data_IF_542991800871
#
_entry.id   IF_542991800871
#
_cell.length_a   1.000
_cell.length_b   1.000
_cell.length_c   1.000
_cell.angle_alpha   90.00
_cell.angle_beta   90.00
_cell.angle_gamma   90.00
#
_symmetry.space_group_name_H-M   'P 1'
#
loop_
_entity.id
_entity.type
_entity.pdbx_description
1 polymer ?
#
# COMPACT_ATOMS: atom_id res chain seq x y z
N UNK A 1 -1.52 0.92 26.36
CA UNK A 1 -0.55 0.93 25.96
C UNK A 1 -1.28 0.20 24.12
N UNK A 2 -2.14 -0.28 24.62
CA UNK A 2 -3.03 -0.96 23.26
C UNK A 2 -3.94 0.12 22.44
N UNK A 3 -4.80 0.69 23.31
CA UNK A 3 -5.49 1.72 22.83
C UNK A 3 -4.84 3.28 21.74
N UNK A 4 -2.93 3.17 22.30
CA UNK A 4 -2.10 4.19 21.97
C UNK A 4 -1.41 3.39 20.54
N UNK A 5 -1.09 2.29 20.77
CA UNK A 5 -0.69 1.84 19.30
C UNK A 5 -1.86 1.74 18.26
N UNK A 6 -2.92 1.47 18.65
CA UNK A 6 -4.26 1.61 17.92
C UNK A 6 -4.36 2.78 16.80
N UNK A 7 -4.13 4.23 18.02
CA UNK A 7 -4.24 5.23 17.35
C UNK A 7 -3.06 5.75 16.85
N UNK A 8 -2.19 5.41 16.90
CA UNK A 8 -1.04 5.34 16.14
C UNK A 8 -1.43 4.48 14.44
N UNK A 9 -1.65 3.84 14.87
CA UNK A 9 -1.32 2.77 13.40
C UNK A 9 -2.70 3.09 12.38
N UNK A 10 -3.83 4.28 13.20
CA UNK A 10 -4.84 4.99 12.78
C UNK A 10 -4.50 6.02 11.70
N UNK A 11 -3.57 6.56 12.49
CA UNK A 11 -2.77 7.97 11.75
C UNK A 11 -1.83 7.31 10.63
N UNK A 12 -1.32 6.91 10.89
CA UNK A 12 -0.27 6.11 10.17
C UNK A 12 -0.92 5.62 8.64
N UNK A 13 -3.03 4.74 8.44
CA UNK A 13 -3.44 4.45 8.05
C UNK A 13 -3.38 5.28 6.44
N UNK A 14 -3.30 6.82 6.64
CA UNK A 14 -3.55 7.83 5.65
C UNK A 14 -2.17 8.02 5.30
N UNK A 15 -1.12 7.99 5.38
CA UNK A 15 0.34 7.75 4.83
C UNK A 15 0.03 6.49 4.47
N UNK A 16 -0.01 5.19 4.54
CA UNK A 16 -0.23 3.51 4.16
C UNK A 16 -0.64 4.21 2.24
N UNK A 17 -1.77 4.90 2.72
CA UNK A 17 -2.95 5.16 1.49
C UNK A 17 -2.33 5.88 0.67
N UNK A 18 -1.62 6.68 0.69
CA UNK A 18 -0.90 8.17 -0.03
C UNK A 18 0.78 6.62 -0.53
N UNK A 19 1.19 6.64 -0.02
CA UNK A 19 2.34 5.89 -0.61
C UNK A 19 2.06 5.02 -1.29
N UNK A 20 0.91 4.04 -1.34
CA UNK A 20 0.50 3.47 -2.38
C UNK A 20 -0.45 4.08 -3.41
N UNK A 21 -0.79 4.94 -3.47
CA UNK A 21 -1.29 5.91 -4.49
C UNK A 21 -0.05 6.32 -5.22
N UNK A 22 0.53 7.06 -4.52
CA UNK A 22 1.82 7.79 -5.53
C UNK A 22 2.32 6.40 -5.97
N UNK A 23 3.08 5.07 -5.55
CA UNK A 23 3.29 4.11 -6.21
C UNK A 23 2.69 3.75 -7.47
N UNK A 24 1.57 3.90 -7.48
CA UNK A 24 0.41 3.47 -8.62
C UNK A 24 0.59 4.33 -9.54
N UNK A 25 0.37 5.63 -9.51
CA UNK A 25 1.08 6.83 -10.16
C UNK A 25 2.14 6.63 -10.94
N UNK A 26 3.59 6.52 -9.98
CA UNK A 26 4.62 6.25 -10.57
C UNK A 26 4.66 4.99 -11.30
N UNK A 27 4.14 4.18 -11.43
CA UNK A 27 4.52 3.02 -12.13
C UNK A 27 3.72 2.78 -13.67
N UNK A 28 2.23 3.89 -13.15
CA UNK A 28 1.90 4.47 -14.46
C UNK A 28 2.81 5.35 -15.30
N UNK A 29 4.01 6.28 -15.03
CA UNK A 29 4.86 7.03 -15.59
C UNK A 29 5.89 6.77 -16.34
N UNK A 30 6.15 4.80 -15.87
CA UNK A 30 7.48 4.07 -16.10
C UNK A 30 6.99 4.10 -17.95
N UNK A 31 7.85 4.55 -18.74
CA UNK A 31 7.33 4.03 -20.01
C UNK A 31 8.56 2.75 -20.34
N UNK A 32 9.23 2.19 -19.53
CA UNK A 32 9.70 0.68 -19.91
C UNK A 32 9.22 -0.24 -19.67
N UNK A 33 8.73 -1.00 -20.70
CA UNK A 33 7.80 -2.30 -20.86
C UNK A 33 8.12 -3.11 -19.88
N UNK A 34 7.59 -3.99 -18.65
CA UNK A 34 8.53 -4.59 -17.24
C UNK A 34 8.17 -3.91 -16.41
N UNK A 35 9.23 -2.71 -16.11
CA UNK A 35 9.55 -1.99 -15.00
C UNK A 35 7.95 -1.21 -14.29
N UNK A 36 7.09 -0.66 -15.06
CA UNK A 36 6.10 -0.64 -14.35
C UNK A 36 5.01 -1.47 -13.31
N UNK A 37 4.82 -2.50 -14.38
CA UNK A 37 4.30 -4.28 -13.88
C UNK A 37 4.61 -4.94 -12.52
N UNK A 38 6.24 -4.37 -13.08
CA UNK A 38 7.28 -5.42 -11.11
C UNK A 38 6.74 -4.44 -10.06
N UNK A 39 7.34 -2.87 -10.70
CA UNK A 39 7.45 -1.36 -9.65
C UNK A 39 6.02 -1.80 -8.80
N UNK A 40 4.79 -1.97 -9.70
CA UNK A 40 3.81 -1.48 -8.39
C UNK A 40 3.69 -3.25 -7.27
N UNK A 41 3.92 -4.28 -7.67
CA UNK A 41 3.60 -5.01 -6.37
C UNK A 41 4.49 -5.39 -5.55
N UNK A 42 5.98 -4.70 -6.14
CA UNK A 42 7.39 -4.67 -5.43
C UNK A 42 7.07 -3.25 -4.31
N UNK A 43 6.65 -2.44 -4.69
CA UNK A 43 5.55 -1.38 -3.54
C UNK A 43 5.09 -1.75 -2.61
N UNK A 44 4.08 -2.36 -3.33
CA UNK A 44 3.00 -2.70 -2.22
C UNK A 44 3.38 -3.72 -1.20
N UNK A 45 4.00 -4.60 -1.61
CA UNK A 45 5.07 -5.65 -0.44
C UNK A 45 5.78 -4.80 0.43
N UNK A 46 6.91 -3.96 -0.05
CA UNK A 46 7.32 -3.17 0.80
C UNK A 46 7.15 -2.22 1.61
N UNK A 47 5.54 -1.68 1.04
CA UNK A 47 4.78 -1.17 1.87
C UNK A 47 4.53 -1.44 3.22
N UNK A 48 3.98 -2.51 2.50
CA UNK A 48 2.69 -3.47 3.37
C UNK A 48 3.81 -4.38 4.66
N UNK A 49 5.43 -4.34 4.15
CA UNK A 49 6.27 -5.06 5.42
C UNK A 49 7.16 -3.78 6.24
N UNK A 50 6.85 -2.72 5.48
CA UNK A 50 7.48 -1.33 6.11
C UNK A 50 6.55 -0.93 7.60
N UNK A 51 5.40 -1.33 7.39
CA UNK A 51 4.68 -0.28 8.17
C UNK A 51 5.17 -1.42 9.99
N UNK A 52 4.57 -2.72 9.86
CA UNK A 52 4.49 -3.84 10.84
C UNK A 52 6.56 -4.07 11.54
N UNK A 53 7.07 -4.56 10.34
CA UNK A 53 8.45 -4.30 10.78
C UNK A 53 9.34 -3.08 11.18
N UNK A 54 9.53 -2.25 10.16
CA UNK A 54 9.96 -0.84 10.56
C UNK A 54 9.46 -0.01 11.41
N UNK A 55 7.92 0.59 11.05
CA UNK A 55 7.19 2.06 11.67
C UNK A 55 7.10 1.11 13.22
N UNK A 56 6.39 -0.30 13.63
CA UNK A 56 5.62 -0.70 14.39
C UNK A 56 7.13 -1.68 15.46
N UNK A 57 7.58 -2.43 14.94
CA UNK A 57 9.11 -2.96 15.74
C UNK A 57 8.70 -4.48 16.17
N UNK A 58 7.39 -4.45 15.18
CA UNK A 58 6.17 -5.86 15.32
C UNK A 58 7.75 -6.76 14.84
N UNK A 59 7.51 -8.02 15.71
CA UNK A 59 8.35 -9.03 15.40
C UNK A 59 7.50 -10.68 15.73
N UNK A 60 7.78 -11.85 14.93
CA UNK A 60 6.95 -13.19 14.69
C UNK A 60 5.83 -13.22 14.04
N UNK A 61 5.08 -14.16 14.53
CA UNK A 61 3.80 -14.46 13.59
C UNK A 61 2.67 -13.21 13.41
N UNK A 62 2.94 -12.50 14.78
CA UNK A 62 1.96 -11.16 14.67
C UNK A 62 2.19 -10.21 13.40
N UNK A 63 3.43 -10.02 12.76
CA UNK A 63 4.36 -9.22 12.02
C UNK A 63 3.71 -9.68 10.69
N UNK A 64 4.09 -10.96 10.60
CA UNK A 64 4.19 -11.69 9.28
C UNK A 64 2.48 -11.81 8.67
N UNK A 65 1.45 -11.55 10.29
CA UNK A 65 0.35 -11.81 9.37
C UNK A 65 -0.21 -10.38 9.42
N UNK A 66 0.10 -9.23 10.41
CA UNK A 66 0.33 -8.17 9.39
C UNK A 66 0.54 -7.34 8.44
N UNK A 67 1.91 -8.26 8.36
CA UNK A 67 2.37 -7.85 6.98
C UNK A 67 1.60 -8.38 5.71
N UNK A 68 1.22 -9.35 5.57
CA UNK A 68 0.42 -9.97 4.65
C UNK A 68 -1.40 -9.55 4.30
N UNK A 69 -1.68 -8.92 5.23
CA UNK A 69 -3.10 -8.45 5.68
C UNK A 69 -2.77 -6.98 4.96
N UNK A 70 -1.90 -6.42 5.05
CA UNK A 70 -1.28 -5.35 4.53
C UNK A 70 -1.19 -5.23 3.22
N UNK A 71 -0.51 -6.27 2.50
CA UNK A 71 -0.36 -6.92 0.93
C UNK A 71 -1.81 -6.61 0.03
N UNK A 72 -2.80 -7.53 1.12
CA UNK A 72 -3.86 -7.66 0.52
C UNK A 72 -4.40 -6.15 0.32
N UNK A 73 -4.60 -5.44 0.97
CA UNK A 73 -5.03 -4.30 1.47
C UNK A 73 -4.87 -3.04 0.33
N UNK A 74 -3.51 -3.13 0.44
CA UNK A 74 -2.38 -2.37 -0.87
C UNK A 74 -2.73 -2.54 -2.19
N UNK A 75 -2.97 -4.16 -2.63
CA UNK A 75 -3.52 -4.45 -3.65
C UNK A 75 -5.00 -3.88 -3.75
N UNK A 76 -5.82 -3.98 -2.69
CA UNK A 76 -7.25 -3.51 -2.94
C UNK A 76 -7.64 -1.64 -3.36
N UNK A 77 -6.22 -0.87 -2.39
CA UNK A 77 -6.25 0.10 -2.46
C UNK A 77 -5.93 0.80 -4.00
N UNK A 78 -4.80 0.00 -4.42
CA UNK A 78 -4.44 -0.02 -6.07
C UNK A 78 -5.48 -0.13 -7.11
N UNK A 79 -6.19 -1.38 -6.86
CA UNK A 79 -7.38 -1.70 -7.59
C UNK A 79 -8.91 -0.60 -7.59
N UNK A 80 -8.94 -0.05 -6.34
CA UNK A 80 -9.74 0.53 -6.56
C UNK A 80 -9.55 2.18 -7.21
N UNK A 81 -8.45 2.48 -6.63
CA UNK A 81 -7.64 4.02 -7.30
C UNK A 81 -7.92 3.49 -9.37
N UNK A 82 -7.17 2.25 -9.73
CA UNK A 82 -7.41 1.84 -11.22
C UNK A 82 -8.69 2.01 -11.37
N UNK A 83 -10.03 1.34 -10.74
CA UNK A 83 -11.35 1.50 -11.19
C UNK A 83 -12.01 3.16 -11.11
N UNK A 84 -11.62 3.44 -10.12
CA UNK A 84 -11.71 5.14 -9.80
C UNK A 84 -11.34 5.92 -11.16
N UNK A 85 -10.11 6.18 -11.44
CA UNK A 85 -9.32 6.39 -12.65
C UNK A 85 -9.85 5.87 -14.40
N UNK A 86 -10.36 4.72 -14.40
CA UNK A 86 -10.99 4.21 -15.09
C UNK A 86 -12.53 4.95 -15.21
N UNK A 87 -13.21 4.74 -14.25
CA UNK A 87 -14.55 5.81 -14.51
C UNK A 87 -14.53 6.53 -14.23
N UNK A 88 -13.56 7.49 -14.14
CA UNK A 88 -13.84 9.22 -14.17
C UNK A 88 -13.13 9.32 -16.12
N UNK A 89 -12.22 8.47 -16.40
CA UNK A 89 -12.31 9.00 -18.25
C UNK A 89 -13.00 8.30 -18.75
N UNK A 90 -13.99 7.83 -18.13
CA UNK A 90 -15.47 7.10 -19.11
C UNK A 90 -16.61 8.19 -18.97
N UNK A 91 -16.33 8.56 -17.90
CA UNK A 91 -17.63 9.88 -17.59
C UNK A 91 -16.97 11.26 -17.50
N UNK A 92 -15.74 11.56 -17.63
CA UNK A 92 -15.00 12.95 -18.27
C UNK A 92 -14.31 12.79 -19.02
#
# INVERSE_FOLDING_TARGET
>A
MLLTAIVIAQILDPLRILLVGISYFLSRLVKRPGMGWLGLPAAIVVIAAGFPFVIFGQSGDVAWTTAAIGVISNALIAGAMAGLLRLQRRFF
#
